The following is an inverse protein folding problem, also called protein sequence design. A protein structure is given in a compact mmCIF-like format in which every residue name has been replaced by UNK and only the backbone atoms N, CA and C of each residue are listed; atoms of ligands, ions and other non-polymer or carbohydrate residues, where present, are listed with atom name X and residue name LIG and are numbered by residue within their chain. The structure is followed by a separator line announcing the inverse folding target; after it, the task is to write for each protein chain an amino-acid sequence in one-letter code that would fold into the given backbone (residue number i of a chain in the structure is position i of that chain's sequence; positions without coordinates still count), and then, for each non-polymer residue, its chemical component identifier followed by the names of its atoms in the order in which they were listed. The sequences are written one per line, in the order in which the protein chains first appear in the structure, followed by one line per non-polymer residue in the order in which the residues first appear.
data_IF_671504838260
#
_entry.id   IF_671504838260
#
_cell.length_a   1.000
_cell.length_b   1.000
_cell.length_c   1.000
_cell.angle_alpha   90.00
_cell.angle_beta   90.00
_cell.angle_gamma   90.00
#
_symmetry.space_group_name_H-M   'P 1'
#
loop_
_entity.id
_entity.type
_entity.pdbx_description
1 polymer ?
#
# COMPACT_ATOMS: atom_id res chain seq x y z
N UNK A 1 10.12 -26.44 18.75
CA UNK A 1 8.78 -25.62 19.59
C UNK A 1 7.64 -25.99 18.77
N UNK A 2 6.70 -27.00 19.73
CA UNK A 2 5.49 -26.74 19.14
C UNK A 2 4.98 -27.98 18.04
N UNK A 3 6.44 -28.86 18.81
CA UNK A 3 6.80 -30.33 18.10
C UNK A 3 7.71 -30.00 16.58
N UNK A 4 7.70 -28.76 16.16
CA UNK A 4 8.47 -28.37 15.60
C UNK A 4 10.35 -28.38 15.67
N UNK A 5 11.10 -28.74 15.08
CA UNK A 5 12.26 -28.31 15.05
C UNK A 5 13.12 -27.07 14.51
N UNK A 6 13.75 -26.26 14.83
CA UNK A 6 14.57 -25.08 14.67
C UNK A 6 16.23 -25.41 14.79
N UNK A 7 16.93 -25.06 13.84
CA UNK A 7 17.97 -24.78 14.36
C UNK A 7 19.01 -23.72 13.96
N UNK A 8 19.40 -22.80 15.72
CA UNK A 8 20.02 -21.76 15.08
C UNK A 8 21.30 -21.39 16.20
N UNK A 9 22.30 -20.67 16.38
CA UNK A 9 23.08 -20.22 17.02
C UNK A 9 22.86 -19.76 18.50
N UNK A 10 23.59 -20.46 19.37
CA UNK A 10 22.97 -19.82 20.98
C UNK A 10 23.05 -18.37 20.78
N UNK A 11 24.25 -17.77 20.28
CA UNK A 11 24.09 -16.34 20.17
C UNK A 11 23.00 -15.23 19.67
N UNK A 12 22.69 -15.75 18.84
CA UNK A 12 21.52 -15.12 18.02
C UNK A 12 20.21 -15.33 18.63
N UNK A 13 20.07 -16.48 19.34
CA UNK A 13 18.92 -16.24 20.59
C UNK A 13 19.15 -15.48 21.92
N UNK A 14 19.97 -15.31 22.41
CA UNK A 14 20.36 -14.77 23.94
C UNK A 14 20.88 -13.55 23.61
N UNK A 15 21.17 -12.79 22.32
CA UNK A 15 21.52 -11.48 22.45
C UNK A 15 20.25 -10.47 22.05
N UNK A 16 19.27 -11.00 21.31
CA UNK A 16 18.18 -10.56 21.13
C UNK A 16 16.30 -10.38 21.97
N UNK A 17 16.92 -11.61 23.12
CA UNK A 17 15.68 -12.33 24.16
C UNK A 17 16.52 -12.89 25.52
N UNK A 18 15.74 -12.14 26.17
CA UNK A 18 16.12 -12.31 27.74
C UNK A 18 15.33 -13.74 28.03
N UNK A 19 14.14 -14.24 27.33
CA UNK A 19 13.80 -15.46 27.83
C UNK A 19 14.61 -16.58 27.26
N UNK A 20 15.54 -16.32 26.06
CA UNK A 20 16.47 -17.66 25.60
C UNK A 20 17.43 -17.29 26.33
N UNK A 21 18.34 -15.86 26.68
CA UNK A 21 19.30 -16.11 27.76
C UNK A 21 19.17 -16.62 28.98
N UNK A 22 17.57 -16.41 29.52
CA UNK A 22 17.52 -17.17 30.74
C UNK A 22 17.55 -18.19 30.51
N UNK A 23 16.58 -19.18 29.01
CA UNK A 23 16.35 -20.34 28.86
C UNK A 23 17.56 -21.71 28.48
N UNK A 24 18.74 -20.75 27.67
CA UNK A 24 20.11 -21.18 27.57
C UNK A 24 21.29 -21.07 29.25
N UNK A 25 21.09 -20.27 30.16
CA UNK A 25 21.49 -19.83 30.84
C UNK A 25 21.65 -21.29 31.24
N UNK A 26 23.00 -21.96 31.86
CA UNK A 26 23.64 -23.32 32.67
C UNK A 26 22.75 -23.45 34.06
N UNK A 27 21.84 -22.35 34.69
CA UNK A 27 21.25 -22.49 35.58
C UNK A 27 20.11 -22.98 35.82
N UNK A 28 19.86 -23.96 34.04
CA UNK A 28 18.79 -24.56 34.55
C UNK A 28 18.89 -26.03 33.82
N UNK A 29 18.42 -26.98 34.50
CA UNK A 29 19.06 -28.25 33.81
C UNK A 29 17.29 -28.83 32.81
N UNK A 30 16.90 -27.68 31.55
CA UNK A 30 16.00 -27.64 31.39
C UNK A 30 16.13 -28.58 29.39
N UNK A 31 17.38 -29.16 29.33
CA UNK A 31 18.03 -29.62 27.98
C UNK A 31 17.51 -31.11 27.85
N UNK A 32 16.45 -31.55 26.48
CA UNK A 32 16.48 -32.65 26.62
C UNK A 32 17.71 -33.55 26.41
N UNK A 33 17.49 -34.88 26.56
CA UNK A 33 18.73 -36.25 26.69
C UNK A 33 19.55 -35.80 25.42
N UNK A 34 19.12 -35.26 24.26
CA UNK A 34 19.53 -34.83 22.81
C UNK A 34 20.75 -33.50 22.97
N UNK A 35 20.38 -32.90 23.97
CA UNK A 35 20.97 -31.64 24.35
C UNK A 35 19.86 -29.89 23.50
N UNK A 36 18.40 -30.95 22.88
CA UNK A 36 17.49 -29.80 22.43
C UNK A 36 17.06 -29.30 23.31
N UNK A 37 15.94 -28.27 22.85
CA UNK A 37 15.00 -27.61 23.97
C UNK A 37 13.54 -27.93 23.57
N UNK A 38 12.87 -28.33 24.32
CA UNK A 38 11.48 -28.04 24.02
C UNK A 38 10.65 -26.70 24.51
N UNK A 39 9.75 -26.00 23.71
CA UNK A 39 9.26 -24.81 24.07
C UNK A 39 7.84 -24.69 23.16
N UNK A 40 6.68 -24.90 24.49
CA UNK A 40 5.01 -24.69 24.24
C UNK A 40 5.10 -23.75 23.75
N UNK A 41 5.07 -23.54 21.91
CA UNK A 41 4.78 -21.83 21.79
C UNK A 41 4.20 -22.50 20.22
N UNK A 42 3.53 -21.33 19.19
CA UNK A 42 3.06 -21.81 17.89
C UNK A 42 4.68 -21.70 17.00
N UNK A 43 4.41 -23.08 16.12
CA UNK A 43 6.01 -22.68 15.71
C UNK A 43 5.81 -22.59 13.98
N UNK A 44 4.83 -21.90 14.30
CA UNK A 44 4.61 -20.96 12.64
C UNK A 44 5.17 -19.41 13.22
N UNK A 45 4.67 -18.84 14.40
CA UNK A 45 4.29 -17.62 14.22
C UNK A 45 6.16 -17.59 15.14
N UNK A 46 6.78 -18.83 15.89
CA UNK A 46 7.89 -18.80 16.21
C UNK A 46 9.35 -18.68 14.70
N UNK A 47 8.81 -18.97 13.77
CA UNK A 47 9.56 -18.88 12.17
C UNK A 47 9.91 -17.09 12.40
N UNK A 48 9.35 -16.59 12.16
CA UNK A 48 9.04 -15.39 12.32
C UNK A 48 9.75 -14.61 13.28
N UNK A 49 9.61 -15.07 14.84
CA UNK A 49 10.60 -14.45 15.77
C UNK A 49 11.90 -15.61 15.75
N UNK A 50 12.23 -15.92 15.30
CA UNK A 50 13.52 -16.43 14.42
C UNK A 50 14.06 -15.61 13.59
N UNK A 51 13.43 -15.63 12.67
CA UNK A 51 14.28 -14.55 11.26
C UNK A 51 14.14 -13.78 11.62
N UNK A 52 13.58 -12.84 12.63
CA UNK A 52 13.70 -11.72 13.62
C UNK A 52 15.08 -11.54 14.13
N UNK A 53 15.56 -12.45 14.83
CA UNK A 53 16.60 -12.83 16.04
C UNK A 53 17.48 -13.17 14.90
N UNK A 54 17.56 -13.80 14.20
CA UNK A 54 18.65 -14.02 12.85
C UNK A 54 19.27 -12.73 11.70
N UNK A 55 18.15 -12.14 11.60
CA UNK A 55 18.25 -10.66 10.00
C UNK A 55 18.44 -9.85 10.90
N UNK A 56 17.71 -9.32 12.27
CA UNK A 56 17.25 -7.75 12.53
C UNK A 56 16.16 -7.44 11.59
N UNK A 57 15.72 -7.96 11.34
CA UNK A 57 14.18 -7.73 9.98
C UNK A 57 12.87 -7.78 10.32
N UNK A 58 12.13 -6.22 10.76
CA UNK A 58 10.91 -7.01 11.26
C UNK A 58 9.85 -7.49 10.70
N UNK A 59 9.31 -8.42 10.62
CA UNK A 59 8.17 -9.20 9.92
C UNK A 59 7.35 -7.55 9.13
N UNK A 60 6.83 -8.04 8.14
CA UNK A 60 5.94 -7.36 7.44
C UNK A 60 5.09 -8.25 6.81
N UNK A 61 3.72 -8.37 7.34
CA UNK A 61 2.36 -8.73 6.40
C UNK A 61 1.97 -8.04 6.33
N UNK A 62 1.95 -7.99 4.66
CA UNK A 62 0.94 -6.67 3.34
C UNK A 62 0.58 -7.76 2.45
N UNK A 63 0.10 -7.42 2.05
CA UNK A 63 -0.89 -7.88 0.78
C UNK A 63 -1.77 -7.25 0.18
N UNK A 64 -1.26 -6.30 -1.22
CA UNK A 64 -1.38 -5.01 -2.27
C UNK A 64 -3.19 -5.00 -2.33
N UNK A 65 -4.02 -6.26 -1.98
CA UNK A 65 -5.14 -6.36 -2.09
C UNK A 65 -6.09 -6.34 -0.93
N UNK A 66 -5.64 -7.10 -0.06
CA UNK A 66 -6.14 -7.26 1.62
C UNK A 66 -5.44 -6.70 2.66
N UNK A 67 -4.28 -5.80 2.35
CA UNK A 67 -3.69 -4.76 3.24
C UNK A 67 -3.17 -5.43 4.43
N UNK A 68 -2.74 -4.97 5.82
CA UNK A 68 -2.16 -5.05 6.42
C UNK A 68 -3.03 -6.73 7.22
N UNK A 69 -2.39 -7.56 7.38
CA UNK A 69 -2.67 -8.77 8.38
C UNK A 69 -2.32 -8.38 9.58
N UNK A 70 -3.55 -7.51 10.65
CA UNK A 70 -3.41 -7.41 11.84
C UNK A 70 -3.67 -8.22 12.64
N UNK A 71 -4.24 -9.41 12.05
CA UNK A 71 -4.43 -10.54 13.21
C UNK A 71 -3.12 -11.21 13.51
N UNK A 72 -2.58 -11.28 12.73
CA UNK A 72 -1.18 -11.74 12.67
C UNK A 72 -0.21 -11.11 12.75
N UNK A 73 -0.40 -9.84 13.15
CA UNK A 73 0.42 -8.39 13.68
C UNK A 73 0.28 -8.70 15.52
N UNK A 74 -1.00 -8.86 15.41
CA UNK A 74 -0.90 -9.23 17.10
C UNK A 74 -0.71 -10.57 17.95
N UNK A 75 -0.99 -11.45 17.08
CA UNK A 75 -0.35 -12.64 17.03
C UNK A 75 0.69 -12.86 17.54
N UNK A 76 1.71 -11.92 16.84
CA UNK A 76 3.24 -12.13 17.00
C UNK A 76 3.65 -11.30 18.11
N UNK A 77 2.82 -10.34 18.21
CA UNK A 77 3.36 -9.26 19.33
C UNK A 77 3.05 -9.71 20.35
N UNK A 78 2.46 -11.17 21.12
CA UNK A 78 2.13 -11.77 22.25
C UNK A 78 3.16 -13.08 21.98
N UNK A 79 3.61 -13.17 21.11
CA UNK A 79 4.86 -14.44 21.07
C UNK A 79 6.46 -13.58 21.14
N UNK A 80 6.10 -12.20 20.93
CA UNK A 80 7.40 -11.25 21.07
C UNK A 80 7.35 -10.59 22.62
N UNK A 81 6.21 -10.53 23.30
CA UNK A 81 6.47 -11.02 24.82
C UNK A 81 6.62 -11.76 25.20
N UNK A 82 6.46 -13.25 25.07
CA UNK A 82 6.72 -14.40 25.65
C UNK A 82 7.95 -14.18 25.21
N UNK A 83 8.67 -14.24 24.47
CA UNK A 83 10.10 -14.70 24.24
C UNK A 83 10.86 -13.68 25.02
N UNK A 84 9.84 -12.11 25.13
CA UNK A 84 10.62 -11.15 25.79
C UNK A 84 11.89 -10.36 25.12
N UNK A 85 11.12 -10.41 23.72
CA UNK A 85 12.23 -9.47 22.32
C UNK A 85 11.90 -8.02 22.61
N UNK A 86 12.19 -7.10 23.28
CA UNK A 86 11.96 -5.78 23.37
C UNK A 86 12.17 -4.88 22.39
N UNK A 87 12.75 -5.07 21.40
CA UNK A 87 12.68 -4.07 20.68
C UNK A 87 11.48 -5.08 18.93
N UNK A 88 11.89 -5.73 19.33
CA UNK A 88 10.62 -6.36 18.33
C UNK A 88 8.88 -6.20 19.08
N UNK A 89 8.92 -6.21 20.12
CA UNK A 89 7.53 -5.84 20.91
C UNK A 89 6.97 -4.31 20.29
N UNK A 90 8.16 -3.86 20.93
CA UNK A 90 8.18 -2.10 20.79
C UNK A 90 7.77 -1.42 19.14
N UNK A 91 8.26 -1.98 18.03
CA UNK A 91 7.75 -2.42 17.07
C UNK A 91 6.38 -2.70 16.54
N UNK A 92 5.97 -3.91 17.09
CA UNK A 92 4.84 -4.25 16.93
C UNK A 92 3.84 -3.16 17.76
N UNK A 93 3.60 -3.39 18.70
CA UNK A 93 3.10 -2.19 19.65
C UNK A 93 2.71 -0.82 18.86
N UNK A 94 3.63 -0.37 18.58
CA UNK A 94 3.88 0.97 17.88
C UNK A 94 3.00 0.73 16.45
N UNK A 95 2.84 -0.68 16.13
CA UNK A 95 2.38 -0.31 14.74
C UNK A 95 3.34 0.57 13.58
N UNK A 96 4.34 0.08 13.48
CA UNK A 96 5.60 0.55 12.94
C UNK A 96 5.77 0.12 11.49
N UNK A 97 5.04 -0.58 11.40
CA UNK A 97 4.66 -1.59 10.09
C UNK A 97 3.37 -0.66 9.16
N UNK A 98 2.75 0.20 9.67
CA UNK A 98 2.05 1.20 9.15
C UNK A 98 2.64 2.19 8.59
N UNK A 99 3.88 2.63 8.86
CA UNK A 99 4.90 3.09 7.77
C UNK A 99 5.73 2.75 6.92
N UNK A 100 5.66 1.65 7.15
CA UNK A 100 6.98 0.67 6.09
C UNK A 100 6.13 0.29 4.62
N UNK A 101 4.44 1.17 5.04
CA UNK A 101 3.86 0.70 3.08
C UNK A 101 3.02 1.94 3.49
N UNK A 102 2.76 2.78 1.89
CA UNK A 102 2.63 4.27 1.68
C UNK A 102 1.67 3.90 0.89
N UNK A 103 0.01 3.99 0.85
CA UNK A 103 -0.96 4.06 -0.30
C UNK A 103 -1.07 5.88 -0.80
N UNK A 104 -0.68 5.78 -1.97
CA UNK A 104 -0.94 6.97 -2.62
C UNK A 104 -2.49 6.74 -3.57
N UNK A 105 -3.14 7.64 -4.01
CA UNK A 105 -4.37 7.54 -4.63
C UNK A 105 -4.45 9.08 -5.59
N UNK A 106 -4.64 8.83 -6.82
CA UNK A 106 -4.53 9.91 -8.04
C UNK A 106 -6.18 9.56 -8.51
N UNK A 107 -6.61 10.06 -9.19
CA UNK A 107 -8.10 10.63 -10.13
C UNK A 107 -7.82 11.59 -10.57
N UNK A 108 -8.11 10.95 -12.05
CA UNK A 108 -7.92 11.64 -13.82
C UNK A 108 -9.01 11.45 -14.33
N UNK A 109 -9.78 12.90 -14.70
CA UNK A 109 -10.68 12.96 -15.81
C UNK A 109 -10.22 13.32 -16.99
N UNK A 110 -10.69 12.15 -17.76
CA UNK A 110 -10.90 12.48 -19.55
C UNK A 110 -11.95 12.72 -20.13
N UNK A 111 -11.75 13.05 -21.22
CA UNK A 111 -13.05 13.58 -22.13
C UNK A 111 -12.78 12.51 -23.31
N UNK A 112 -13.93 12.35 -24.29
CA UNK A 112 -13.54 11.34 -25.26
C UNK A 112 -12.91 11.80 -26.64
N UNK A 113 -11.54 12.85 -26.38
CA UNK A 113 -10.81 13.04 -27.08
C UNK A 113 -9.27 11.87 -26.87
N UNK A 114 -9.41 11.20 -25.81
CA UNK A 114 -8.37 10.53 -25.17
C UNK A 114 -8.51 8.71 -25.95
N UNK A 115 -7.77 8.95 -27.06
CA UNK A 115 -7.37 7.42 -27.46
C UNK A 115 -5.98 7.17 -26.42
N UNK A 116 -6.05 6.66 -25.37
CA UNK A 116 -5.08 5.64 -24.90
C UNK A 116 -5.51 4.52 -24.75
N UNK A 117 -5.74 3.39 -25.68
CA UNK A 117 -5.62 1.88 -25.43
C UNK A 117 -3.76 1.01 -25.64
N UNK A 118 -3.05 2.22 -25.27
CA UNK A 118 -1.62 1.46 -25.39
C UNK A 118 -1.28 0.81 -23.96
N UNK A 119 -1.76 -0.73 -23.92
CA UNK A 119 -0.76 -1.43 -23.38
C UNK A 119 0.15 -0.77 -22.18
N UNK A 120 -0.52 -0.92 -20.49
CA UNK A 120 0.10 -0.14 -19.71
C UNK A 120 1.16 -1.03 -18.93
N UNK A 121 2.12 -0.96 -19.15
CA UNK A 121 2.97 -1.65 -18.01
C UNK A 121 2.92 -1.29 -16.73
N UNK A 122 1.73 -1.55 -16.19
CA UNK A 122 1.79 -0.93 -14.91
C UNK A 122 2.67 -1.77 -13.45
N UNK A 123 3.67 -0.76 -13.47
CA UNK A 123 3.96 -1.27 -11.77
C UNK A 123 3.71 -2.38 -11.11
N UNK A 124 3.56 -2.98 -10.66
CA UNK A 124 3.05 -4.62 -9.43
C UNK A 124 2.58 -3.52 -8.38
N UNK A 125 3.08 -2.31 -8.14
CA UNK A 125 2.41 -1.80 -6.69
C UNK A 125 1.49 -1.14 -7.22
N UNK A 126 0.77 -1.25 -8.61
CA UNK A 126 -0.12 -0.16 -8.43
C UNK A 126 -1.32 -0.59 -9.45
N UNK A 127 -2.37 -0.28 -8.78
CA UNK A 127 -3.74 -0.95 -9.53
C UNK A 127 -4.64 0.44 -10.58
N UNK A 128 -4.92 0.38 -11.09
CA UNK A 128 -5.70 1.17 -12.26
C UNK A 128 -7.08 0.67 -12.61
N UNK A 129 -8.13 1.79 -12.00
CA UNK A 129 -9.79 1.38 -11.81
C UNK A 129 -10.13 2.63 -12.96
N UNK A 130 -11.09 1.95 -14.36
CA UNK A 130 -11.88 2.88 -14.91
C UNK A 130 -13.43 2.92 -15.02
N UNK A 131 -13.41 3.92 -14.46
CA UNK A 131 -14.95 4.42 -14.47
C UNK A 131 -15.45 5.37 -15.32
N UNK A 132 -16.53 4.70 -15.95
CA UNK A 132 -16.66 5.43 -17.63
C UNK A 132 -18.52 5.50 -17.32
N UNK A 133 -18.95 7.27 -17.73
CA UNK A 133 -20.00 6.81 -17.77
C UNK A 133 -20.42 8.58 -19.11
N UNK A 134 -21.76 8.16 -19.45
CA UNK A 134 -22.08 9.41 -20.62
C UNK A 134 -22.79 10.51 -20.00
N UNK A 135 -21.76 11.81 -20.20
CA UNK A 135 -22.05 13.48 -19.62
C UNK A 135 -22.58 14.15 -20.94
N UNK A 136 -23.55 15.43 -20.38
CA UNK A 136 -23.46 16.65 -21.28
C UNK A 136 -22.56 17.43 -21.29
N UNK A 137 -21.95 17.48 -21.92
CA UNK A 137 -21.15 18.85 -22.38
C UNK A 137 -22.10 20.23 -23.10
N UNK A 138 -21.93 21.56 -22.82
CA UNK A 138 -22.36 22.42 -23.51
C UNK A 138 -21.33 22.85 -24.59
N UNK A 139 -21.93 22.85 -25.69
CA UNK A 139 -20.85 23.36 -27.06
C UNK A 139 -21.41 25.03 -27.53
N UNK A 140 -20.55 25.77 -27.22
CA UNK A 140 -20.80 26.98 -28.02
C UNK A 140 -21.65 26.92 -29.41
N UNK A 141 -22.46 27.58 -29.55
CA UNK A 141 -22.46 27.32 -31.11
C UNK A 141 -22.75 29.08 -31.71
N UNK A 142 -21.91 29.26 -32.97
CA UNK A 142 -21.30 30.88 -33.27
C UNK A 142 -22.77 31.32 -33.76
N UNK A 143 -22.74 32.46 -33.29
CA UNK A 143 -24.27 33.42 -34.04
C UNK A 143 -24.73 33.24 -35.76
N UNK A 144 -23.43 32.93 -36.68
CA UNK A 144 -23.21 33.12 -37.91
C UNK A 144 -22.67 31.47 -38.15
N UNK A 145 -23.17 30.30 -37.39
CA UNK A 145 -22.51 29.06 -38.06
C UNK A 145 -21.28 28.47 -38.31
N UNK A 146 -20.21 29.57 -37.77
CA UNK A 146 -18.95 29.55 -38.81
C UNK A 146 -18.08 27.97 -37.87
N UNK A 147 -18.24 27.12 -38.57
CA UNK A 147 -17.98 25.75 -37.76
C UNK A 147 -16.26 25.95 -37.42
N UNK A 148 -15.26 26.96 -37.51
CA UNK A 148 -14.19 26.70 -36.56
C UNK A 148 -14.40 27.77 -35.80
N UNK A 149 -15.95 28.30 -35.12
CA UNK A 149 -16.13 29.58 -34.36
C UNK A 149 -16.63 27.97 -33.35
N UNK A 150 -17.03 27.01 -33.69
CA UNK A 150 -17.80 26.14 -32.73
C UNK A 150 -17.01 25.68 -31.27
N UNK A 151 -17.60 25.74 -30.47
CA UNK A 151 -16.97 25.59 -29.13
C UNK A 151 -16.16 26.55 -28.44
N UNK A 152 -15.76 27.15 -29.16
CA UNK A 152 -14.93 28.69 -28.81
C UNK A 152 -15.34 30.03 -29.01
N UNK A 153 -16.06 30.78 -28.21
CA UNK A 153 -16.66 31.92 -27.89
C UNK A 153 -15.49 32.77 -28.59
N UNK A 154 -14.22 32.87 -28.16
CA UNK A 154 -13.14 33.88 -28.20
C UNK A 154 -12.87 33.89 -29.86
N UNK A 155 -13.09 33.07 -30.67
CA UNK A 155 -12.94 33.42 -32.11
C UNK A 155 -14.25 34.11 -33.30
N UNK A 156 -14.63 34.19 -31.83
CA UNK A 156 -16.02 35.20 -32.37
C UNK A 156 -15.83 36.65 -32.60
N UNK A 157 -15.17 37.46 -33.58
CA UNK A 157 -15.15 39.08 -33.81
C UNK A 157 -16.53 39.95 -33.53
N UNK A 158 -16.54 41.21 -34.45
CA UNK A 158 -17.37 41.84 -34.23
C UNK A 158 -18.71 41.94 -34.59
N UNK A 159 -18.48 40.94 -35.87
CA UNK A 159 -19.89 40.34 -37.47
C UNK A 159 -20.28 39.07 -36.70
N UNK A 160 -20.08 38.68 -35.39
CA UNK A 160 -20.13 37.73 -34.03
C UNK A 160 -21.16 38.06 -34.18
N UNK A 161 -21.08 38.82 -33.18
CA UNK A 161 -22.00 39.98 -32.21
C UNK A 161 -22.75 40.91 -32.77
N UNK A 162 -22.46 41.04 -33.76
CA UNK A 162 -23.72 41.81 -34.81
C UNK A 162 -25.06 41.17 -35.21
N UNK A 163 -24.32 39.63 -35.42
CA UNK A 163 -25.56 38.76 -35.61
C UNK A 163 -26.15 38.11 -34.77
N UNK A 164 -25.56 38.47 -33.52
CA UNK A 164 -26.18 37.57 -31.67
C UNK A 164 -27.15 38.44 -31.58
N UNK A 165 -27.08 40.01 -31.86
CA UNK A 165 -28.00 40.93 -32.14
C UNK A 165 -28.49 41.05 -30.49
N UNK A 166 -27.89 41.47 -29.39
CA UNK A 166 -27.67 41.46 -28.22
C UNK A 166 -28.03 40.43 -27.08
N UNK A 167 -28.78 39.09 -28.03
CA UNK A 167 -29.04 38.13 -27.25
C UNK A 167 -28.02 37.60 -26.56
N UNK A 168 -28.22 36.64 -26.10
CA UNK A 168 -27.70 35.94 -24.85
C UNK A 168 -26.56 34.51 -25.90
N UNK A 169 -25.57 33.97 -24.93
CA UNK A 169 -24.99 32.98 -26.28
C UNK A 169 -25.80 31.52 -26.01
N UNK A 170 -25.86 31.09 -27.79
CA UNK A 170 -26.07 29.63 -28.04
C UNK A 170 -25.52 28.65 -27.36
N UNK A 171 -26.08 27.57 -26.69
CA UNK A 171 -24.86 26.37 -26.76
C UNK A 171 -26.03 25.35 -27.00
N UNK A 172 -25.25 24.48 -27.42
CA UNK A 172 -25.77 22.80 -28.22
C UNK A 172 -25.51 21.92 -27.25
N UNK A 173 -26.32 21.06 -26.24
CA UNK A 173 -26.05 19.91 -25.99
C UNK A 173 -26.13 18.59 -26.28
N UNK A 174 -24.08 18.05 -25.77
CA UNK A 174 -23.65 17.18 -26.71
C UNK A 174 -23.08 15.78 -25.27
N UNK A 175 -23.62 14.76 -26.06
CA UNK A 175 -23.30 13.43 -24.81
C UNK A 175 -21.62 13.33 -25.03
N UNK A 176 -21.08 13.35 -24.43
CA UNK A 176 -19.62 12.59 -24.63
C UNK A 176 -19.57 11.77 -23.62
N UNK A 177 -18.28 11.11 -23.76
CA UNK A 177 -17.80 9.32 -22.99
C UNK A 177 -17.42 10.28 -21.70
N UNK A 178 -17.47 10.37 -20.10
CA UNK A 178 -16.34 10.87 -19.56
C UNK A 178 -15.21 9.62 -18.64
N UNK A 179 -14.40 9.59 -18.65
CA UNK A 179 -13.63 8.49 -18.20
C UNK A 179 -12.90 9.07 -17.01
N UNK A 180 -13.28 8.57 -15.54
CA UNK A 180 -12.57 8.83 -14.35
C UNK A 180 -11.67 7.66 -14.19
N UNK A 181 -10.17 7.76 -13.80
CA UNK A 181 -9.34 6.65 -13.86
C UNK A 181 -8.36 6.87 -13.15
N UNK A 182 -8.65 5.72 -11.58
CA UNK A 182 -8.45 5.72 -10.43
C UNK A 182 -7.50 4.87 -10.57
N UNK A 183 -6.31 5.78 -9.57
CA UNK A 183 -4.70 5.03 -9.52
C UNK A 183 -4.22 4.96 -8.57
N UNK A 184 -4.39 3.57 -7.87
CA UNK A 184 -3.67 3.26 -6.59
C UNK A 184 -1.99 2.94 -6.83
N UNK A 185 -1.14 3.78 -5.66
CA UNK A 185 0.11 3.55 -5.75
C UNK A 185 0.25 2.87 -4.72
N UNK A 186 1.11 1.59 -4.50
CA UNK A 186 1.91 1.31 -2.96
C UNK A 186 3.40 1.66 -3.05
N UNK A 187 3.54 2.03 -1.83
CA UNK A 187 5.40 2.14 -2.10
C UNK A 187 5.58 1.27 -0.34
N UNK A 188 6.70 0.85 -1.13
CA UNK A 188 7.52 -0.30 0.33
C UNK A 188 8.86 1.17 0.64
N UNK A 189 8.85 1.10 2.13
CA UNK A 189 9.95 1.58 2.67
C UNK A 189 10.96 0.80 3.36
N UNK A 190 11.67 -0.03 3.28
CA UNK A 190 12.46 -1.30 3.45
C UNK A 190 13.11 -0.89 4.78
N UNK A 191 13.40 0.80 4.62
CA UNK A 191 14.20 0.99 5.45
C UNK A 191 13.71 0.86 6.85
N UNK A 192 12.02 1.06 7.02
CA UNK A 192 11.40 0.95 8.15
C UNK A 192 11.45 -0.80 8.70
N UNK A 193 11.54 -1.18 8.42
CA UNK A 193 11.39 -2.58 8.56
C UNK A 193 12.87 -3.29 9.32
N UNK A 194 13.99 -2.22 9.28
CA UNK A 194 14.99 -2.62 9.47
C UNK A 194 15.93 -2.26 10.69
N UNK A 195 16.15 -3.59 12.21
CA UNK A 195 16.19 -2.91 13.63
C UNK A 195 17.45 -2.18 13.58
N UNK A 196 17.56 -1.00 13.49
CA UNK A 196 19.20 -0.35 13.73
C UNK A 196 19.80 -0.67 14.74
N UNK A 197 20.85 -1.06 15.34
CA UNK A 197 22.08 -1.10 16.10
C UNK A 197 21.30 -0.11 17.20
N UNK A 198 21.26 0.20 18.40
CA UNK A 198 20.57 1.42 19.04
C UNK A 198 21.74 1.31 20.08
#
# INVERSE_FOLDING_TARGET
VGERYFTTTKDTLTEGSAFFAALLSSRWDNALDDGSYFIDADPALFEHILRYLCRGIFPLFFDIVKGHDYHLYVSLLEEARYFQIPQLEDWLERKRYLDAVQVAHTADQYDDDYSFWAYLKVPSGVTVEYHSQWAIRKVYICPRGIPGHRGSPMSCGRRCAAARAGNDDNFEEEPYLMMLVLKRTVNFKPEVCVARDS
#
